data_IF_172071894317
#
_entry.id   IF_172071894317
#
_cell.length_a   1.000
_cell.length_b   1.000
_cell.length_c   1.000
_cell.angle_alpha   90.00
_cell.angle_beta   90.00
_cell.angle_gamma   90.00
#
_symmetry.space_group_name_H-M   'P 1'
#
loop_
_entity.id
_entity.type
_entity.pdbx_description
1 polymer ?
#
# COMPACT_ATOMS: atom_id res chain seq x y z
N UNK A 1 9.64 -8.78 13.77
CA UNK A 1 10.43 -8.62 12.65
C UNK A 1 10.00 -7.38 11.84
N UNK A 2 10.99 -6.27 11.51
CA UNK A 2 10.44 -5.45 10.66
C UNK A 2 11.19 -6.67 8.78
N UNK A 3 10.17 -6.30 8.16
CA UNK A 3 10.73 -6.99 6.68
C UNK A 3 10.65 -5.63 5.83
N UNK A 4 11.32 -5.65 5.04
CA UNK A 4 11.34 -5.11 3.53
C UNK A 4 10.60 -5.01 2.44
N UNK A 5 9.75 -4.55 1.64
CA UNK A 5 9.52 -5.14 0.32
C UNK A 5 9.38 -4.04 -0.40
N UNK A 6 10.28 -4.50 -1.50
CA UNK A 6 10.57 -3.72 -3.03
C UNK A 6 9.07 -3.97 -3.59
N UNK A 7 8.87 -2.57 -4.06
CA UNK A 7 7.69 -2.62 -4.88
C UNK A 7 8.18 -1.62 -5.97
N UNK A 8 7.72 -2.00 -7.20
CA UNK A 8 7.93 -0.94 -8.48
C UNK A 8 6.73 -0.76 -9.15
N UNK A 9 6.11 0.50 -9.50
CA UNK A 9 5.13 1.11 -10.00
C UNK A 9 5.21 1.33 -11.20
N UNK A 10 4.78 0.41 -12.64
CA UNK A 10 4.97 0.57 -13.38
C UNK A 10 4.84 2.07 -14.37
N UNK A 11 3.71 2.82 -13.86
CA UNK A 11 3.03 3.87 -14.26
C UNK A 11 2.48 4.43 -13.20
N UNK A 12 3.43 5.44 -12.84
CA UNK A 12 2.41 6.43 -11.35
C UNK A 12 0.71 6.59 -11.29
N UNK A 13 0.83 7.33 -12.48
CA UNK A 13 -0.33 7.31 -13.12
C UNK A 13 -1.51 6.80 -13.34
N UNK A 14 -1.04 5.72 -13.59
CA UNK A 14 -2.01 4.64 -13.79
C UNK A 14 -2.03 3.26 -12.51
N UNK A 15 -1.16 3.86 -11.38
CA UNK A 15 -1.23 3.15 -10.47
C UNK A 15 -2.02 3.47 -9.75
N UNK A 16 -3.36 3.66 -9.81
CA UNK A 16 -4.77 3.89 -8.93
C UNK A 16 -5.83 2.15 -8.95
N UNK A 17 -6.27 2.04 -7.77
CA UNK A 17 -6.93 1.53 -7.54
C UNK A 17 -8.83 1.22 -8.27
N UNK A 18 -9.59 0.61 -8.39
CA UNK A 18 -10.91 1.04 -8.96
C UNK A 18 -11.84 1.48 -8.02
N UNK A 19 -11.47 1.97 -7.06
CA UNK A 19 -11.85 3.39 -6.08
C UNK A 19 -11.46 4.07 -5.80
N UNK A 20 -11.69 5.14 -6.25
CA UNK A 20 -11.34 6.61 -6.05
C UNK A 20 -10.70 7.17 -4.87
N UNK A 21 -12.01 6.83 -3.87
CA UNK A 21 -11.69 6.82 -2.25
C UNK A 21 -11.16 6.25 -1.74
N UNK A 22 -9.98 4.98 -2.11
CA UNK A 22 -9.19 4.29 -1.77
C UNK A 22 -8.09 4.54 -2.45
N UNK A 23 -8.21 4.79 -3.54
CA UNK A 23 -6.58 4.46 -4.88
C UNK A 23 -5.75 6.14 -4.51
N UNK A 24 -4.95 5.90 -4.71
CA UNK A 24 -3.91 6.86 -4.39
C UNK A 24 -4.22 7.83 -4.98
N UNK A 25 -4.13 8.96 -4.67
CA UNK A 25 -4.73 10.68 -4.94
C UNK A 25 -2.90 11.33 -5.06
N UNK A 26 -1.97 10.88 -4.71
CA UNK A 26 -0.73 11.40 -4.65
C UNK A 26 -0.29 11.18 -6.12
N UNK A 27 0.74 12.40 -6.59
CA UNK A 27 1.70 12.53 -8.11
C UNK A 27 2.97 12.38 -7.71
N UNK A 28 4.08 11.79 -7.76
CA UNK A 28 5.74 11.56 -8.02
C UNK A 28 5.63 10.73 -6.61
N UNK A 29 6.46 10.40 -6.44
CA UNK A 29 7.51 9.29 -5.87
C UNK A 29 7.58 9.50 -4.10
N UNK A 30 7.50 10.57 -3.52
CA UNK A 30 7.68 11.06 -2.53
C UNK A 30 6.09 10.73 -1.87
N UNK A 31 5.59 11.49 -2.69
CA UNK A 31 4.31 11.78 -2.34
C UNK A 31 3.78 10.16 -2.05
N UNK A 32 3.59 9.35 -3.23
CA UNK A 32 3.27 7.74 -3.40
C UNK A 32 3.73 6.86 -1.93
N UNK A 33 5.16 7.47 -1.70
CA UNK A 33 5.49 7.00 -0.33
C UNK A 33 4.67 7.48 0.81
N UNK A 34 4.45 8.76 1.11
CA UNK A 34 3.93 9.59 2.35
C UNK A 34 2.64 8.96 2.49
N UNK A 35 1.70 8.65 1.35
CA UNK A 35 0.42 8.33 1.21
C UNK A 35 0.34 6.87 1.56
N UNK A 36 1.51 5.79 0.66
CA UNK A 36 1.98 4.34 1.55
C UNK A 36 1.62 4.59 2.78
N UNK A 37 2.92 5.08 3.41
CA UNK A 37 3.07 4.83 4.78
C UNK A 37 1.62 5.56 5.75
N UNK A 38 1.19 6.43 5.25
CA UNK A 38 -0.20 7.03 6.25
C UNK A 38 -0.86 5.32 6.19
N UNK A 39 -1.46 5.05 4.49
CA UNK A 39 -1.98 3.93 4.38
C UNK A 39 -1.95 2.31 5.29
N UNK A 40 -0.25 2.67 5.65
CA UNK A 40 -0.11 1.15 6.57
C UNK A 40 0.45 1.66 8.25
N UNK A 41 0.38 3.41 8.47
CA UNK A 41 0.27 3.73 9.83
C UNK A 41 -1.19 3.44 10.73
N UNK A 42 -2.22 4.26 9.48
CA UNK A 42 -3.47 3.88 9.72
C UNK A 42 -4.41 3.06 9.23
N UNK A 43 -5.43 2.75 10.02
CA UNK A 43 -6.36 1.73 9.55
C UNK A 43 -7.62 2.01 8.76
N UNK A 44 -7.03 3.53 8.61
CA UNK A 44 -8.66 4.18 8.20
C UNK A 44 -9.28 4.00 6.49
N UNK A 45 -7.94 3.40 6.08
CA UNK A 45 -8.43 2.69 4.41
C UNK A 45 -8.96 1.44 4.58
N UNK A 46 -8.79 0.63 5.62
CA UNK A 46 -9.39 -0.70 5.98
C UNK A 46 -10.88 -0.40 6.14
N UNK A 47 -10.95 0.84 6.97
CA UNK A 47 -12.16 0.70 7.56
C UNK A 47 -13.29 1.33 6.24
N UNK A 48 -13.15 1.83 5.61
CA UNK A 48 -13.48 2.77 4.63
C UNK A 48 -13.51 1.52 3.39
N UNK A 49 -12.54 0.79 2.75
CA UNK A 49 -13.39 -0.53 2.14
C UNK A 49 -13.81 -1.89 2.78
N UNK A 50 -13.66 -1.93 3.98
CA UNK A 50 -14.73 -3.02 4.92
C UNK A 50 -16.14 -2.30 4.96
N UNK A 51 -16.23 -0.94 5.09
CA UNK A 51 -17.89 -0.71 5.25
C UNK A 51 -18.22 -0.42 3.49
N UNK A 52 -17.85 -0.94 2.51
CA UNK A 52 -18.05 -1.31 1.18
C UNK A 52 -18.10 -2.37 1.08
N UNK A 53 -18.16 -3.32 1.49
CA UNK A 53 -18.34 -4.86 1.80
C UNK A 53 -19.73 -5.07 2.14
N UNK A 54 -20.21 -6.00 1.54
CA UNK A 54 -21.61 -6.23 2.13
C UNK A 54 -22.17 -7.16 3.47
N UNK A 55 -21.33 -7.38 3.44
CA UNK A 55 -21.18 -8.52 5.27
C UNK A 55 -19.49 -7.63 5.59
N UNK A 56 -19.18 -6.57 6.37
CA UNK A 56 -18.09 -6.17 6.73
C UNK A 56 -17.90 -6.90 8.34
N UNK A 57 -18.88 -7.69 8.97
CA UNK A 57 -18.30 -8.41 9.94
C UNK A 57 -17.35 -9.73 9.94
N UNK A 58 -18.00 -10.09 8.60
CA UNK A 58 -16.85 -11.59 7.83
C UNK A 58 -15.71 -11.22 7.45
N UNK A 59 -15.51 -9.48 7.14
CA UNK A 59 -14.23 -9.36 6.75
C UNK A 59 -13.08 -10.17 7.70
N UNK A 60 -11.99 -10.58 7.22
CA UNK A 60 -10.80 -10.89 8.31
C UNK A 60 -9.96 -9.51 8.81
N UNK A 61 -10.51 -9.43 10.47
CA UNK A 61 -9.76 -8.21 11.12
C UNK A 61 -8.03 -8.53 10.94
N UNK A 62 -7.40 -9.37 10.42
CA UNK A 62 -6.16 -9.57 10.02
C UNK A 62 -5.66 -8.56 9.42
N UNK A 63 -6.46 -8.48 8.41
CA UNK A 63 -6.51 -7.38 7.14
C UNK A 63 -6.18 -6.06 7.48
N UNK A 64 -7.15 -6.01 8.69
CA UNK A 64 -6.73 -4.27 9.40
C UNK A 64 -5.76 -3.95 10.13
N UNK A 65 -4.49 -4.96 10.19
CA UNK A 65 -3.09 -4.30 11.05
C UNK A 65 -2.23 -3.54 10.01
N UNK A 66 -2.34 -2.40 11.58
CA UNK A 66 -0.94 -1.22 11.18
C UNK A 66 -0.12 -1.51 11.85
N UNK A 67 0.67 -0.52 11.55
CA UNK A 67 2.13 -0.49 12.16
C UNK A 67 2.58 0.81 12.20
N UNK A 68 2.31 1.54 13.27
CA UNK A 68 3.16 2.89 13.84
C UNK A 68 4.13 3.20 13.33
N UNK A 69 5.25 2.32 13.37
CA UNK A 69 6.71 2.17 12.82
C UNK A 69 6.95 2.26 11.31
N UNK A 70 6.03 1.75 10.88
CA UNK A 70 5.92 1.58 9.11
C UNK A 70 6.59 2.26 8.46
N UNK A 71 8.00 2.79 7.69
CA UNK A 71 8.45 3.60 6.95
C UNK A 71 8.26 3.33 5.13
N UNK A 72 8.20 4.33 4.64
CA UNK A 72 8.21 4.24 3.19
C UNK A 72 8.77 5.28 2.69
N UNK A 73 9.70 4.42 2.01
CA UNK A 73 10.84 5.71 0.93
C UNK A 73 10.57 5.64 -0.64
N UNK A 74 10.48 6.40 -1.57
CA UNK A 74 9.74 6.67 -2.84
C UNK A 74 10.93 6.93 -3.49
N UNK A 75 11.61 6.45 -4.86
CA UNK A 75 12.18 6.78 -5.70
C UNK A 75 11.46 6.86 -7.13
N UNK A 76 11.65 8.11 -7.96
CA UNK A 76 11.04 8.16 -8.79
C UNK A 76 12.64 7.88 -9.71
N UNK A 77 12.04 6.74 -10.85
CA UNK A 77 12.98 6.49 -12.50
C UNK A 77 11.77 6.76 -13.51
N UNK A 78 12.63 7.96 -14.31
CA UNK A 78 11.81 7.94 -15.12
C UNK A 78 10.40 8.19 -15.42
N UNK A 79 9.37 7.23 -15.97
CA UNK A 79 7.98 6.67 -15.51
C UNK A 79 7.89 5.79 -14.59
N UNK A 80 8.86 4.99 -14.01
CA UNK A 80 8.20 4.25 -12.74
C UNK A 80 8.56 4.54 -11.66
N UNK A 81 7.99 4.09 -10.94
CA UNK A 81 8.35 4.62 -9.31
C UNK A 81 8.81 3.40 -8.02
N UNK A 82 9.56 3.32 -7.89
CA UNK A 82 10.33 2.14 -6.64
C UNK A 82 9.82 2.49 -5.07
N UNK A 83 9.02 1.98 -4.60
CA UNK A 83 8.79 1.88 -3.17
C UNK A 83 9.30 0.77 -2.67
N UNK A 84 10.23 1.25 -1.47
CA UNK A 84 11.14 0.99 -0.14
C UNK A 84 10.00 0.68 0.77
N UNK A 85 9.39 -0.50 0.98
CA UNK A 85 8.47 -0.05 2.43
C UNK A 85 9.24 -0.93 3.50
N UNK A 86 9.33 -0.34 4.69
CA UNK A 86 10.12 -1.28 6.29
C UNK A 86 8.87 -1.47 7.17
N UNK A 87 7.89 -2.31 6.80
CA UNK A 87 6.97 -3.10 8.05
C UNK A 87 7.06 -3.98 8.83
N UNK A 88 6.80 -4.45 9.59
CA UNK A 88 6.32 -5.57 10.58
C UNK A 88 4.81 -6.33 10.15
N UNK A 89 4.21 -5.17 8.97
CA UNK A 89 3.39 -6.36 8.75
C UNK A 89 3.43 -7.51 7.94
N UNK A 90 2.77 -8.19 7.70
CA UNK A 90 2.50 -9.43 6.99
C UNK A 90 2.64 -8.98 5.40
N UNK A 91 3.44 -9.79 4.63
CA UNK A 91 2.91 -9.11 3.21
C UNK A 91 1.81 -9.51 2.41
N UNK A 92 1.03 -10.28 3.26
CA UNK A 92 -0.46 -10.31 2.79
C UNK A 92 -1.23 -9.21 2.79
N UNK A 93 -1.26 -8.70 4.04
CA UNK A 93 -2.26 -7.29 3.96
C UNK A 93 -1.21 -6.51 3.47
N UNK A 94 -0.32 -6.46 3.23
CA UNK A 94 0.25 -4.92 2.65
C UNK A 94 -0.30 -5.71 1.01
N UNK A 95 0.39 -6.30 0.35
CA UNK A 95 -0.38 -6.76 -1.02
C UNK A 95 -2.01 -6.42 -1.00
N UNK A 96 -2.62 -6.85 -0.06
CA UNK A 96 -4.28 -5.87 -0.01
C UNK A 96 -4.16 -4.62 -0.17
N UNK A 97 -2.80 -4.07 1.04
CA UNK A 97 -3.44 -2.46 0.51
C UNK A 97 -2.79 -2.00 -0.68
N UNK A 98 -1.69 -2.59 -0.93
CA UNK A 98 -1.65 -2.18 -2.62
C UNK A 98 -2.19 -2.51 -3.49
N UNK A 99 -3.39 -3.70 -3.54
CA UNK A 99 -4.51 -4.07 -4.51
C UNK A 99 -5.46 -2.82 -4.31
N UNK A 100 -5.68 -2.11 -3.02
CA UNK A 100 -6.61 -1.25 -3.10
C UNK A 100 -6.28 0.42 -3.40
N UNK A 101 -4.67 0.42 -3.28
CA UNK A 101 -4.21 1.79 -3.56
C UNK A 101 -4.09 2.30 -5.05
N UNK A 102 -3.01 1.02 -5.30
CA UNK A 102 -2.88 0.58 -6.95
C UNK A 102 -3.64 0.07 -7.84
N UNK A 103 -4.61 -0.62 -7.18
CA UNK A 103 -5.06 -1.68 -8.12
C UNK A 103 -4.35 -2.82 -8.41
N UNK A 104 -3.91 -3.37 -9.79
CA UNK A 104 -3.21 -3.77 -10.73
C UNK A 104 -2.13 -3.40 -11.54
N UNK A 105 -1.96 -2.20 -10.80
CA UNK A 105 -0.69 -1.46 -12.03
C UNK A 105 0.82 -1.57 -11.25
N UNK A 106 1.15 -2.68 -10.09
CA UNK A 106 2.09 -3.06 -9.22
C UNK A 106 2.62 -4.16 -9.47
N UNK A 107 3.67 -4.12 -8.75
CA UNK A 107 4.66 -5.58 -8.82
C UNK A 107 5.17 -5.30 -7.41
N UNK A 108 5.49 -6.56 -7.06
CA UNK A 108 6.38 -6.52 -6.08
C UNK A 108 7.86 -7.24 -6.09
N UNK A 109 8.61 -6.74 -6.41
CA UNK A 109 9.93 -6.65 -6.59
C UNK A 109 10.88 -8.22 -6.07
N UNK A 110 10.62 -7.65 -4.71
CA UNK A 110 11.63 -8.38 -3.85
C UNK A 110 11.14 -8.17 -2.31
N UNK A 111 11.92 -9.24 -1.53
CA UNK A 111 11.19 -9.11 -0.23
C UNK A 111 12.41 -9.54 1.11
N UNK A 112 12.61 -8.91 1.48
CA UNK A 112 14.49 -8.67 2.38
C UNK A 112 13.94 -8.80 3.88
N UNK A 113 14.35 -9.41 4.50
CA UNK A 113 14.35 -9.25 5.93
C UNK A 113 14.91 -7.59 6.64
N UNK A 114 14.69 -7.08 7.09
CA UNK A 114 14.67 -5.25 7.83
C UNK A 114 16.07 -5.71 8.52
#
# INVERSE_FOLDING_TARGET
MATRYYISLADGARARGSDPNLSFTAQGAEAFAEQLQAALREDALFERWRALQDEPDEVDASLGATDPAATVTGKQDDLHIDLLVTTSISGTVLKHRMRLLAGSSWTLRDVTSA
#
